data_IF_037559872075
#
_entry.id   IF_037559872075
#
_cell.length_a   1.000
_cell.length_b   1.000
_cell.length_c   1.000
_cell.angle_alpha   90.00
_cell.angle_beta   90.00
_cell.angle_gamma   90.00
#
_symmetry.space_group_name_H-M   'P 1'
#
loop_
_entity.id
_entity.type
_entity.pdbx_description
1 polymer ?
#
# COMPACT_ATOMS: atom_id res chain seq x y z
N UNK A 1 8.22 -19.93 -4.65
CA UNK A 1 7.42 -20.94 -4.92
C UNK A 1 6.11 -20.78 -6.18
N UNK A 2 5.88 -21.67 -6.54
CA UNK A 2 4.75 -21.79 -7.63
C UNK A 2 3.26 -21.20 -7.18
N UNK A 3 3.16 -21.45 -6.13
CA UNK A 3 1.91 -21.43 -5.47
C UNK A 3 1.68 -19.52 -4.91
N UNK A 4 3.16 -19.45 -4.99
CA UNK A 4 2.92 -17.80 -4.27
C UNK A 4 2.32 -16.86 -5.95
N UNK A 5 3.45 -17.45 -6.92
CA UNK A 5 3.02 -16.67 -7.81
C UNK A 5 1.96 -16.99 -8.56
N UNK A 6 0.95 -18.71 -8.88
CA UNK A 6 -0.02 -18.80 -9.22
C UNK A 6 -1.28 -17.40 -8.22
N UNK A 7 -0.72 -17.65 -6.84
CA UNK A 7 -1.72 -17.08 -5.85
C UNK A 7 -1.73 -15.11 -6.62
N UNK A 8 -0.32 -14.64 -6.54
CA UNK A 8 -0.11 -13.15 -7.16
C UNK A 8 -0.96 -13.06 -8.31
N UNK A 9 -0.70 -14.08 -9.20
CA UNK A 9 -1.62 -13.75 -10.95
C UNK A 9 -2.77 -13.60 -10.11
N UNK A 10 -3.43 -14.63 -9.55
CA UNK A 10 -5.15 -14.36 -9.34
C UNK A 10 -5.54 -13.37 -9.17
N UNK A 11 -4.74 -12.49 -7.68
CA UNK A 11 -4.71 -11.26 -7.08
C UNK A 11 -4.84 -10.18 -8.61
N UNK A 12 -3.66 -10.18 -8.88
CA UNK A 12 -3.38 -9.11 -10.02
C UNK A 12 -4.67 -9.07 -11.07
N UNK A 13 -5.04 -10.24 -11.51
CA UNK A 13 -6.44 -10.19 -12.34
C UNK A 13 -7.54 -9.65 -11.46
N UNK A 14 -7.68 -10.17 -10.76
CA UNK A 14 -8.93 -9.75 -10.20
C UNK A 14 -8.86 -7.98 -9.55
N UNK A 15 -7.55 -7.30 -8.93
CA UNK A 15 -7.39 -6.31 -8.95
C UNK A 15 -7.77 -5.68 -10.44
N UNK A 16 -7.73 -6.21 -11.90
CA UNK A 16 -7.62 -5.25 -12.71
C UNK A 16 -9.45 -5.43 -13.00
N UNK A 17 -9.94 -6.42 -12.85
CA UNK A 17 -11.20 -6.73 -13.33
C UNK A 17 -11.92 -5.59 -12.34
N UNK A 18 -11.78 -5.54 -11.03
CA UNK A 18 -12.33 -4.54 -10.02
C UNK A 18 -11.93 -3.18 -10.49
N UNK A 19 -10.93 -2.89 -10.87
CA UNK A 19 -10.38 -1.16 -11.58
C UNK A 19 -11.37 -1.37 -12.60
N UNK A 20 -11.38 -2.20 -13.45
CA UNK A 20 -12.43 -2.03 -14.85
C UNK A 20 -13.84 -1.81 -14.17
N UNK A 21 -14.24 -2.15 -13.44
CA UNK A 21 -15.57 -2.28 -13.15
C UNK A 21 -15.76 -0.77 -12.36
N UNK A 22 -15.19 -0.40 -11.39
CA UNK A 22 -15.10 1.00 -10.77
C UNK A 22 -14.76 1.94 -11.85
N UNK A 23 -14.40 1.88 -12.95
CA UNK A 23 -14.08 3.25 -13.86
C UNK A 23 -15.19 4.40 -13.65
N UNK A 24 -16.42 4.03 -13.74
CA UNK A 24 -16.98 5.18 -13.91
C UNK A 24 -18.19 5.60 -12.90
N UNK A 25 -17.33 4.99 -11.86
CA UNK A 25 -17.77 5.74 -10.38
C UNK A 25 -17.49 7.05 -9.92
N UNK A 26 -18.59 7.88 -9.23
CA UNK A 26 -18.19 9.09 -9.19
C UNK A 26 -16.92 9.38 -8.44
N UNK A 27 -16.79 8.55 -7.34
CA UNK A 27 -15.48 8.59 -6.04
C UNK A 27 -14.55 8.46 -7.29
N UNK A 28 -14.36 7.70 -8.48
CA UNK A 28 -12.59 7.63 -9.13
C UNK A 28 -12.96 9.32 -9.97
N UNK A 29 -14.21 9.31 -11.14
CA UNK A 29 -14.23 10.38 -11.75
C UNK A 29 -13.87 11.31 -11.32
N UNK A 30 -14.45 12.01 -10.33
CA UNK A 30 -13.95 12.98 -9.00
C UNK A 30 -12.29 13.13 -9.07
N UNK A 31 -11.58 11.79 -8.60
CA UNK A 31 -10.09 11.90 -8.18
C UNK A 31 -9.30 12.56 -10.01
N UNK A 32 -9.75 12.22 -10.73
CA UNK A 32 -9.94 12.09 -11.93
C UNK A 32 -9.70 13.59 -12.28
N UNK A 33 -10.90 14.30 -12.09
CA UNK A 33 -11.28 15.49 -12.80
C UNK A 33 -10.06 16.87 -11.80
N UNK A 34 -9.65 16.46 -11.16
CA UNK A 34 -9.11 17.43 -9.80
C UNK A 34 -7.56 17.30 -10.31
N UNK A 35 -7.17 16.38 -11.24
CA UNK A 35 -6.02 16.37 -11.83
C UNK A 35 -5.73 16.69 -12.94
N UNK A 36 -4.57 17.80 -12.92
CA UNK A 36 -4.16 18.71 -14.43
C UNK A 36 -3.35 18.34 -15.34
N UNK A 37 -2.65 16.94 -14.62
CA UNK A 37 -1.18 17.03 -15.06
C UNK A 37 -1.33 16.00 -15.82
N UNK A 38 -0.19 15.41 -16.77
CA UNK A 38 -0.09 14.15 -17.67
C UNK A 38 1.42 13.52 -17.09
N UNK A 39 1.26 12.36 -17.37
CA UNK A 39 2.42 11.23 -17.18
C UNK A 39 2.66 9.87 -18.27
N UNK A 40 3.26 9.15 -17.65
CA UNK A 40 3.73 7.81 -18.49
C UNK A 40 2.59 6.62 -17.62
N UNK A 41 2.13 6.61 -16.43
CA UNK A 41 1.50 5.49 -16.11
C UNK A 41 0.05 5.62 -16.01
N UNK A 42 -0.55 4.36 -16.53
CA UNK A 42 -1.61 4.23 -16.84
C UNK A 42 -3.10 4.42 -15.47
N UNK A 43 -4.05 4.88 -15.50
CA UNK A 43 -4.86 5.09 -15.33
C UNK A 43 -6.32 3.67 -15.86
N UNK A 44 -5.96 2.70 -14.99
CA UNK A 44 -7.03 1.34 -16.01
C UNK A 44 -7.99 1.61 -15.93
N UNK A 45 -8.99 1.35 -17.17
CA UNK A 45 -9.97 1.53 -17.74
C UNK A 45 -9.90 2.95 -18.50
N UNK A 46 -9.09 4.20 -18.02
CA UNK A 46 -9.40 5.03 -19.08
C UNK A 46 -8.53 5.42 -19.81
N UNK A 47 -8.38 6.55 -20.99
CA UNK A 47 -7.42 6.88 -21.47
C UNK A 47 -6.74 8.16 -21.39
N UNK A 48 -6.09 7.98 -20.14
CA UNK A 48 -5.53 9.16 -19.17
C UNK A 48 -4.37 8.45 -18.86
N UNK A 49 -2.82 9.33 -18.81
CA UNK A 49 -2.06 8.68 -17.85
C UNK A 49 -1.06 10.10 -17.27
N UNK A 50 -0.79 9.63 -15.86
CA UNK A 50 -0.78 10.32 -14.69
C UNK A 50 0.53 10.38 -14.46
N UNK A 51 1.25 10.53 -13.45
CA UNK A 51 2.74 10.65 -12.71
C UNK A 51 2.34 9.29 -11.97
N UNK A 52 3.39 8.32 -11.45
CA UNK A 52 3.24 7.37 -10.69
C UNK A 52 2.72 7.32 -9.66
N UNK A 53 2.48 8.69 -8.45
CA UNK A 53 1.85 8.69 -7.54
C UNK A 53 0.60 8.65 -7.85
N UNK A 54 -0.23 9.73 -8.90
CA UNK A 54 -1.24 9.33 -8.85
C UNK A 54 -2.11 8.59 -9.31
N UNK A 55 -0.90 7.79 -10.10
CA UNK A 55 -1.74 6.88 -10.76
C UNK A 55 -1.50 5.33 -9.36
N UNK A 56 -0.83 5.17 -8.56
CA UNK A 56 -0.96 4.64 -7.59
C UNK A 56 -2.24 4.98 -6.67
N UNK A 57 -2.21 6.42 -6.60
CA UNK A 57 -3.78 6.42 -5.69
C UNK A 57 -5.08 6.12 -6.57
N UNK A 58 -5.54 6.96 -7.51
CA UNK A 58 -6.00 6.58 -8.05
C UNK A 58 -6.52 5.08 -8.85
N UNK A 59 -5.51 4.17 -9.16
CA UNK A 59 -5.56 2.94 -9.23
C UNK A 59 -6.33 1.94 -8.03
N UNK A 60 -5.62 2.27 -6.69
CA UNK A 60 -5.63 1.86 -5.62
C UNK A 60 -7.02 1.81 -4.92
N UNK A 61 -7.59 3.60 -5.03
CA UNK A 61 -8.74 3.56 -4.60
C UNK A 61 -10.16 3.05 -5.74
N UNK A 62 -9.89 2.41 -7.23
CA UNK A 62 -10.63 1.97 -8.02
C UNK A 62 -10.51 0.22 -7.49
N UNK A 63 -9.77 -0.36 -6.93
CA UNK A 63 -9.75 -1.57 -6.40
C UNK A 63 -10.52 -1.61 -5.26
N UNK A 64 -9.83 -0.79 -4.38
CA UNK A 64 -11.16 -0.68 -3.06
C UNK A 64 -12.43 -0.18 -2.85
N UNK A 65 -12.61 0.39 -3.92
CA UNK A 65 -14.30 1.25 -3.68
C UNK A 65 -15.34 0.13 -3.72
N UNK A 66 -15.32 -0.69 -4.22
CA UNK A 66 -16.42 -1.76 -4.22
C UNK A 66 -16.30 -2.66 -3.36
N UNK A 67 -15.36 -2.78 -2.82
CA UNK A 67 -14.89 -3.72 -1.16
C UNK A 67 -15.18 -5.10 -2.01
N UNK A 68 -14.90 -5.48 -3.04
CA UNK A 68 -14.32 -7.01 -3.48
C UNK A 68 -13.40 -7.32 -3.55
N UNK A 69 -12.24 -6.53 -3.29
CA UNK A 69 -11.03 -6.96 -3.17
C UNK A 69 -10.22 -8.17 -2.23
N UNK A 70 -9.53 -8.55 -2.41
CA UNK A 70 -8.75 -9.71 -1.16
C UNK A 70 -8.94 -8.84 -0.05
N UNK A 71 -8.58 -9.75 1.03
CA UNK A 71 -8.71 -9.79 2.56
C UNK A 71 -7.87 -10.91 3.13
N UNK A 72 -6.87 -10.39 3.51
CA UNK A 72 -5.91 -11.32 4.57
C UNK A 72 -6.65 -11.84 5.92
N UNK A 73 -6.91 -13.41 6.15
CA UNK A 73 -7.47 -14.22 6.93
C UNK A 73 -6.83 -13.47 8.47
N UNK A 74 -7.79 -13.59 9.40
CA UNK A 74 -7.43 -12.97 10.37
C UNK A 74 -7.19 -11.81 11.35
N UNK A 75 -7.19 -10.63 10.17
CA UNK A 75 -7.06 -9.22 9.96
C UNK A 75 -7.60 -8.38 9.00
N UNK A 76 -8.29 -7.13 8.97
CA UNK A 76 -9.21 -6.33 8.02
C UNK A 76 -8.03 -5.85 7.01
N UNK A 77 -7.56 -6.87 6.36
CA UNK A 77 -6.56 -5.84 5.54
C UNK A 77 -6.40 -6.58 4.29
N UNK A 78 -6.48 -5.31 3.16
CA UNK A 78 -6.53 -5.81 2.11
C UNK A 78 -5.55 -5.51 1.09
N UNK A 79 -4.49 -6.62 0.81
CA UNK A 79 -3.31 -6.34 0.41
C UNK A 79 -3.41 -6.01 -1.38
N UNK A 80 -4.01 -6.62 -2.03
CA UNK A 80 -3.82 -6.41 -3.50
C UNK A 80 -4.42 -4.82 -3.74
N UNK A 81 -5.08 -4.04 -3.14
CA UNK A 81 -5.69 -2.85 -3.27
C UNK A 81 -4.77 -2.07 -3.11
N UNK A 82 -3.58 -2.29 -2.22
CA UNK A 82 -2.34 -1.16 -1.82
C UNK A 82 -0.96 -1.36 -2.96
N UNK A 83 -0.38 -3.31 -3.35
CA UNK A 83 0.42 -3.61 -3.92
C UNK A 83 0.40 -3.48 -4.88
N UNK A 84 -0.81 -4.01 -5.74
CA UNK A 84 -0.97 -3.98 -7.32
C UNK A 84 -0.88 -2.43 -7.90
N UNK A 85 -1.29 -1.64 -7.21
CA UNK A 85 -1.32 -0.27 -8.30
C UNK A 85 0.15 0.82 -7.73
N UNK A 86 0.97 0.22 -6.60
CA UNK A 86 2.14 0.84 -6.32
C UNK A 86 3.02 0.37 -7.30
N UNK A 87 2.99 -1.42 -7.56
CA UNK A 87 4.26 -1.70 -8.06
C UNK A 87 3.99 -1.76 -9.42
N UNK A 88 2.72 -1.61 -9.95
CA UNK A 88 2.25 -1.32 -11.49
C UNK A 88 3.11 -0.05 -11.71
N UNK A 89 2.66 1.22 -10.84
CA UNK A 89 2.76 2.64 -11.10
C UNK A 89 4.31 2.48 -11.23
N UNK A 90 5.19 1.97 -10.64
CA UNK A 90 6.75 2.23 -10.41
C UNK A 90 7.21 0.90 -11.71
N UNK A 91 6.81 0.07 -11.52
CA UNK A 91 7.10 -0.70 -12.86
C UNK A 91 6.86 0.01 -14.33
N UNK A 92 5.71 0.28 -14.55
CA UNK A 92 6.24 1.10 -15.37
C UNK A 92 6.75 2.49 -15.45
N UNK A 93 7.15 2.98 -14.60
CA UNK A 93 8.00 4.55 -14.81
C UNK A 93 9.12 4.12 -15.04
N UNK A 94 9.52 3.06 -14.84
CA UNK A 94 11.09 2.60 -15.04
C UNK A 94 11.11 1.63 -15.81
N UNK A 95 9.96 1.04 -16.32
CA UNK A 95 9.88 0.08 -17.76
C UNK A 95 10.69 -1.16 -17.62
N UNK A 96 10.02 -1.95 -16.22
CA UNK A 96 10.63 -3.58 -15.77
C UNK A 96 9.14 -4.55 -16.17
N UNK A 97 10.19 -5.42 -16.40
CA UNK A 97 9.59 -6.67 -16.82
C UNK A 97 8.63 -7.38 -15.58
N UNK A 98 8.33 -8.70 -15.94
CA UNK A 98 6.70 -9.17 -15.10
C UNK A 98 7.66 -9.77 -13.81
N UNK A 99 8.59 -10.52 -14.01
CA UNK A 99 9.48 -11.51 -13.02
C UNK A 99 9.60 -10.10 -11.77
N UNK A 100 10.17 -8.89 -12.44
CA UNK A 100 10.63 -7.98 -10.90
C UNK A 100 9.41 -7.17 -10.52
N UNK A 101 8.01 -6.76 -11.35
CA UNK A 101 6.83 -6.89 -10.80
C UNK A 101 6.56 -7.59 -9.60
N UNK A 102 6.58 -9.25 -10.01
CA UNK A 102 6.10 -10.10 -9.20
C UNK A 102 7.02 -10.59 -8.17
N UNK A 103 8.16 -9.89 -8.00
CA UNK A 103 9.07 -9.92 -7.16
C UNK A 103 8.60 -8.71 -6.14
N UNK A 104 8.22 -7.38 -6.15
CA UNK A 104 7.81 -6.42 -5.71
C UNK A 104 6.93 -7.06 -4.53
N UNK A 105 6.11 -7.37 -5.51
CA UNK A 105 4.19 -7.89 -5.02
C UNK A 105 4.65 -8.78 -3.88
N UNK A 106 5.14 -9.62 -4.13
CA UNK A 106 5.92 -10.20 -2.94
C UNK A 106 6.46 -9.54 -1.69
N UNK A 107 7.78 -8.92 -1.84
CA UNK A 107 8.24 -8.23 -0.82
C UNK A 107 6.74 -7.63 0.08
N UNK A 108 6.30 -6.81 -0.32
CA UNK A 108 5.55 -5.93 0.25
C UNK A 108 4.39 -6.28 1.03
N UNK A 109 3.79 -7.24 0.24
CA UNK A 109 2.60 -7.63 0.43
C UNK A 109 2.60 -9.26 1.96
N UNK A 110 4.09 -9.38 1.68
CA UNK A 110 4.56 -10.46 3.15
C UNK A 110 4.47 -9.09 4.02
N UNK A 111 4.90 -7.85 4.11
CA UNK A 111 5.72 -7.02 5.63
C UNK A 111 4.39 -6.83 5.27
N UNK A 112 3.04 -6.49 5.09
CA UNK A 112 1.72 -6.16 4.96
C UNK A 112 1.10 -7.02 6.19
N UNK A 113 1.29 -8.34 5.14
CA UNK A 113 0.19 -9.55 5.93
C UNK A 113 1.22 -9.54 7.75
N UNK A 114 2.01 -9.66 8.08
CA UNK A 114 3.33 -9.83 8.91
C UNK A 114 3.51 -8.55 10.01
N UNK A 115 3.25 -7.44 9.59
CA UNK A 115 2.99 -6.46 10.38
C UNK A 115 1.21 -5.92 10.87
N UNK A 116 0.29 -6.53 10.24
CA UNK A 116 -1.24 -6.79 10.29
C UNK A 116 -1.15 -7.68 11.81
N UNK A 117 -0.11 -9.05 12.15
CA UNK A 117 -0.07 -10.16 12.74
C UNK A 117 0.77 -9.77 14.18
N UNK A 118 1.44 -8.92 13.92
CA UNK A 118 1.98 -7.69 15.55
C UNK A 118 1.13 -7.32 16.34
N UNK A 119 -0.38 -6.74 15.69
CA UNK A 119 -0.93 -6.45 16.87
C UNK A 119 -2.59 -6.66 15.97
N UNK A 120 -2.82 -7.98 16.10
CA UNK A 120 -3.99 -8.68 15.32
C UNK A 120 -5.25 -7.28 15.88
N UNK A 121 -5.50 -6.48 14.85
CA UNK A 121 -7.07 -5.82 15.13
C UNK A 121 -6.92 -4.38 15.65
N UNK A 122 -6.03 -4.35 16.42
CA UNK A 122 -5.35 -3.18 17.14
C UNK A 122 -5.85 -1.65 16.70
N UNK A 123 -5.32 -1.75 15.30
CA UNK A 123 -5.11 -0.56 14.82
C UNK A 123 -6.57 -0.10 14.86
N UNK A 124 -7.08 -0.78 13.81
CA UNK A 124 -8.64 -0.76 13.90
C UNK A 124 -9.41 -0.22 15.07
N UNK A 125 -9.19 -0.80 16.26
CA UNK A 125 -9.74 -0.19 17.56
C UNK A 125 -9.36 0.84 18.17
N UNK A 126 -8.13 1.45 17.43
CA UNK A 126 -8.04 2.56 17.93
C UNK A 126 -8.20 3.45 16.92
N UNK A 127 -8.72 2.89 15.88
CA UNK A 127 -9.56 4.35 15.07
C UNK A 127 -8.87 4.75 13.50
N UNK A 128 -8.26 3.17 13.16
CA UNK A 128 -7.70 3.36 12.01
C UNK A 128 -7.66 2.22 10.91
N UNK A 129 -7.79 2.70 9.85
CA UNK A 129 -7.57 1.37 8.83
C UNK A 129 -6.38 0.45 8.29
N UNK A 130 -6.15 -0.54 9.25
CA UNK A 130 -5.17 -1.34 8.69
C UNK A 130 -4.47 -1.49 7.47
N UNK A 131 -5.21 -1.63 6.70
CA UNK A 131 -5.12 -1.30 5.23
C UNK A 131 -3.69 -0.19 4.93
N UNK A 132 -4.58 0.94 4.97
CA UNK A 132 -3.97 2.36 4.89
C UNK A 132 -2.80 2.55 5.88
N UNK A 133 -2.43 1.63 7.30
CA UNK A 133 -1.26 1.94 8.00
C UNK A 133 -0.54 0.99 7.51
N UNK A 134 -0.24 -0.11 7.26
CA UNK A 134 0.24 -1.10 7.07
C UNK A 134 1.19 -1.44 5.43
N UNK A 135 -0.17 -1.03 4.68
CA UNK A 135 0.13 -0.60 3.46
C UNK A 135 0.60 0.12 3.06
N UNK A 136 1.47 1.14 3.66
CA UNK A 136 2.21 2.20 3.06
C UNK A 136 3.24 1.88 3.45
N UNK A 137 3.49 0.72 4.61
CA UNK A 137 4.95 -0.26 5.01
C UNK A 137 5.19 -0.96 3.39
N UNK A 138 4.34 -1.66 3.19
CA UNK A 138 4.86 -2.86 2.35
C UNK A 138 4.67 -2.22 0.94
N UNK A 139 4.37 -0.87 0.69
CA UNK A 139 4.36 -0.30 -0.72
C UNK A 139 5.81 0.44 -0.60
N UNK A 140 6.12 0.53 0.65
CA UNK A 140 7.53 1.07 0.48
C UNK A 140 8.15 0.22 0.18
N UNK A 141 8.55 -0.89 1.03
CA UNK A 141 9.60 -1.21 1.16
C UNK A 141 8.88 -2.16 -0.75
N UNK A 142 8.07 -3.11 -1.31
CA UNK A 142 7.77 -3.07 -2.70
C UNK A 142 8.56 -2.51 -3.51
N UNK A 143 8.28 -1.30 -3.41
CA UNK A 143 8.99 -0.38 -4.53
C UNK A 143 10.48 -0.29 -4.10
N UNK A 144 11.12 -0.09 -3.29
CA UNK A 144 12.43 -0.16 -2.93
C UNK A 144 12.85 -1.51 -3.40
N UNK A 145 12.33 -2.29 -3.47
CA UNK A 145 12.98 -3.66 -3.86
C UNK A 145 13.05 -3.28 -5.73
N UNK A 146 11.98 -2.94 -6.38
CA UNK A 146 11.99 -2.57 -7.70
C UNK A 146 12.86 -1.60 -7.83
N UNK A 147 13.45 -0.49 -7.21
CA UNK A 147 14.56 0.93 -7.53
C UNK A 147 15.69 -0.06 -7.36
N UNK A 148 15.93 -1.13 -6.65
CA UNK A 148 17.18 -1.64 -6.33
C UNK A 148 17.93 -1.05 -5.03
N UNK A 149 17.20 -0.54 -4.43
CA UNK A 149 17.41 0.24 -3.11
C UNK A 149 18.45 -0.38 -1.97
N UNK A 150 19.28 -0.07 -1.46
CA UNK A 150 20.01 -0.81 -0.68
C UNK A 150 18.97 -0.96 0.79
N UNK A 151 20.05 -1.64 1.91
CA UNK A 151 19.05 -2.11 3.31
C UNK A 151 19.05 -0.74 4.03
N UNK A 152 20.24 0.03 3.40
CA UNK A 152 19.65 1.49 4.50
C UNK A 152 18.46 2.03 3.89
N UNK A 153 18.64 2.63 2.27
CA UNK A 153 17.76 2.82 1.87
C UNK A 153 16.47 2.36 2.06
N UNK A 154 16.45 1.23 1.97
CA UNK A 154 14.70 0.55 2.31
C UNK A 154 14.46 0.54 4.06
N UNK A 155 15.83 0.74 4.72
CA UNK A 155 15.45 0.84 6.49
C UNK A 155 14.71 2.65 6.13
N UNK A 156 15.39 2.98 5.70
CA UNK A 156 14.88 4.82 5.51
C UNK A 156 13.80 5.01 4.77
N UNK A 157 13.15 4.24 3.98
CA UNK A 157 12.32 4.39 3.45
C UNK A 157 10.89 3.95 3.88
N UNK A 158 11.12 2.95 4.57
CA UNK A 158 9.98 2.48 6.55
C UNK A 158 10.02 3.89 7.12
N UNK A 159 10.94 4.18 7.52
CA UNK A 159 10.85 5.33 8.70
C UNK A 159 9.99 6.78 7.81
N UNK A 160 10.58 6.88 6.74
CA UNK A 160 9.78 8.44 5.69
C UNK A 160 8.65 7.57 5.45
N UNK A 161 8.20 7.06 5.55
CA UNK A 161 6.83 6.40 5.03
C UNK A 161 5.71 6.34 6.17
N UNK A 162 6.59 6.09 7.77
CA UNK A 162 5.92 6.16 9.14
C UNK A 162 4.94 7.17 9.65
N UNK A 163 5.95 8.22 8.98
CA UNK A 163 5.43 9.67 9.12
C UNK A 163 4.45 10.06 7.68
N UNK A 164 3.86 9.94 6.94
CA UNK A 164 3.33 9.62 5.73
C UNK A 164 1.83 8.86 6.32
N UNK A 165 2.21 7.67 6.83
CA UNK A 165 0.90 6.42 7.02
C UNK A 165 -0.21 7.24 7.42
N UNK A 166 -1.45 6.79 7.26
CA UNK A 166 -2.58 7.58 7.87
C UNK A 166 -3.67 6.60 7.26
N UNK A 167 -4.92 7.39 8.03
CA UNK A 167 -6.42 6.98 7.51
C UNK A 167 -7.35 6.42 9.16
N UNK A 168 -7.88 7.81 8.76
CA UNK A 168 -9.10 7.74 9.71
C UNK A 168 -10.62 6.82 9.45
N UNK A 169 -10.70 5.97 10.83
CA UNK A 169 -12.19 5.09 10.29
C UNK A 169 -13.51 6.67 10.47
N UNK A 170 -13.55 7.60 10.21
CA UNK A 170 -14.67 8.05 10.50
C UNK A 170 -15.63 8.36 9.22
N UNK A 171 -15.38 7.79 8.62
CA UNK A 171 -15.96 6.98 7.27
C UNK A 171 -17.30 5.90 8.02
N UNK A 172 -16.50 5.25 8.68
CA UNK A 172 -17.84 4.06 9.64
C UNK A 172 -19.31 5.43 10.04
N UNK A 173 -18.94 6.31 10.73
CA UNK A 173 -19.54 6.81 11.13
C UNK A 173 -20.68 8.00 10.06
N UNK A 174 -19.99 7.99 9.28
CA UNK A 174 -21.03 9.07 8.16
C UNK A 174 -21.15 8.44 6.93
N UNK A 175 -20.58 7.56 6.15
CA UNK A 175 -21.05 6.74 5.48
C UNK A 175 -20.27 7.43 3.88
N UNK A 176 -19.18 7.96 4.10
CA UNK A 176 -18.70 8.93 3.00
C UNK A 176 -17.50 8.28 2.45
N UNK A 177 -16.72 8.76 1.23
CA UNK A 177 -15.95 7.74 0.38
C UNK A 177 -14.47 7.85 0.71
N UNK A 178 -13.67 8.25 1.63
CA UNK A 178 -12.33 8.01 2.32
C UNK A 178 -11.97 7.02 2.32
N UNK A 179 -12.91 5.65 3.13
CA UNK A 179 -12.23 4.57 2.72
C UNK A 179 -11.59 4.05 1.67
N UNK A 180 -12.27 4.63 0.50
CA UNK A 180 -11.74 4.03 -0.82
C UNK A 180 -10.32 4.42 -1.13
N UNK A 181 -10.21 5.83 -0.71
CA UNK A 181 -9.14 6.51 -0.73
C UNK A 181 -8.00 5.95 -0.08
N UNK A 182 -7.68 5.11 0.52
CA UNK A 182 -7.31 5.15 1.99
C UNK A 182 -5.82 3.88 1.66
N UNK A 183 -6.00 2.69 0.75
CA UNK A 183 -5.24 1.86 -0.28
C UNK A 183 -4.31 2.46 -1.50
N UNK A 184 -5.61 3.52 -1.84
CA UNK A 184 -4.47 3.69 -3.12
C UNK A 184 -3.48 5.18 -2.02
N UNK A 185 -3.90 5.85 -1.41
CA UNK A 185 -2.93 7.03 -0.76
C UNK A 185 -1.83 6.16 -0.02
N UNK A 186 -1.97 5.32 0.68
CA UNK A 186 -0.80 3.98 1.38
C UNK A 186 0.07 3.64 0.11
N UNK A 187 -0.17 3.01 -1.15
CA UNK A 187 0.56 2.75 -2.48
C UNK A 187 1.55 4.03 -3.10
N UNK A 188 0.78 5.71 -2.55
CA UNK A 188 1.39 6.28 -3.27
C UNK A 188 2.66 6.94 -2.23
N UNK A 189 2.05 6.75 -0.98
CA UNK A 189 2.80 7.24 0.33
C UNK A 189 4.59 6.17 -0.01
N UNK A 190 3.90 4.96 0.18
CA UNK A 190 4.84 3.78 -0.26
C UNK A 190 6.23 4.46 -1.37
N UNK A 191 5.59 4.61 -2.92
CA UNK A 191 6.25 5.09 -3.51
C UNK A 191 6.80 6.20 -3.76
N UNK A 192 6.49 7.31 -3.12
CA UNK A 192 6.85 8.57 -2.74
C UNK A 192 8.38 8.18 -1.63
N UNK A 193 8.11 7.43 -0.85
CA UNK A 193 8.74 7.27 0.37
C UNK A 193 10.70 6.64 0.05
N UNK A 194 9.94 5.43 -1.06
CA UNK A 194 11.38 4.71 -1.27
C UNK A 194 12.00 5.84 -2.23
N UNK A 195 11.32 6.40 -3.23
CA UNK A 195 12.20 7.22 -4.26
C UNK A 195 13.02 8.41 -3.31
N UNK A 196 12.11 9.36 -2.11
CA UNK A 196 13.45 10.00 -1.03
C UNK A 196 14.30 9.52 -0.35
N UNK A 197 14.04 7.95 0.06
CA UNK A 197 15.34 7.17 0.94
C UNK A 197 16.20 6.90 -0.62
N UNK A 198 15.92 7.01 -1.99
CA UNK A 198 16.75 6.48 -2.86
C UNK A 198 17.45 7.44 -2.89
N UNK A 199 16.99 8.98 -2.87
CA UNK A 199 17.75 10.37 -2.95
C UNK A 199 18.55 10.70 -1.82
N UNK A 200 18.45 9.94 -0.97
CA UNK A 200 19.64 10.00 0.56
C UNK A 200 18.98 10.59 1.52
N UNK A 201 17.67 11.16 1.08
CA UNK A 201 16.54 10.86 2.14
C UNK A 201 16.87 10.25 3.51
N UNK A 202 16.85 10.69 4.97
CA UNK A 202 16.80 9.99 5.74
C UNK A 202 15.33 9.63 6.99
N UNK A 203 14.92 8.22 7.19
CA UNK A 203 14.02 7.89 8.20
C UNK A 203 14.54 7.30 9.30
N UNK A 204 13.73 7.35 10.65
CA UNK A 204 14.13 6.75 11.56
C UNK A 204 13.89 5.03 11.52
N UNK A 205 14.96 5.07 11.97
CA UNK A 205 15.27 2.90 11.89
C UNK A 205 14.50 2.33 13.14
N UNK A 206 13.92 3.16 14.19
CA UNK A 206 13.13 2.30 15.06
C UNK A 206 11.84 2.55 14.88
N UNK A 207 11.34 2.50 13.61
CA UNK A 207 9.52 2.78 13.36
C UNK A 207 8.68 2.14 13.80
N UNK A 208 8.78 0.66 13.96
CA UNK A 208 7.72 -0.19 14.23
C UNK A 208 7.86 0.01 15.94
N UNK A 209 9.22 -0.52 16.57
CA UNK A 209 9.06 -0.66 18.02
C UNK A 209 9.41 0.76 18.64
N UNK A 210 9.86 2.06 18.54
CA UNK A 210 10.43 2.78 18.94
C UNK A 210 9.60 3.70 19.58
N UNK A 211 9.81 4.19 20.60
CA UNK A 211 8.93 5.07 21.27
C UNK A 211 7.71 5.92 21.27
N UNK A 212 7.75 6.31 19.42
CA UNK A 212 6.69 7.10 18.73
C UNK A 212 6.50 6.26 17.64
N UNK A 213 6.99 5.32 17.81
CA UNK A 213 6.65 4.14 16.68
C UNK A 213 5.31 3.47 16.30
N UNK A 214 5.15 3.18 15.10
CA UNK A 214 3.83 3.17 14.70
C UNK A 214 2.76 2.44 15.70
N UNK A 215 3.53 1.14 16.30
CA UNK A 215 2.44 0.18 17.02
C UNK A 215 2.21 1.06 18.53
N UNK A 216 3.11 2.11 19.08
CA UNK A 216 2.46 3.20 20.18
C UNK A 216 2.17 4.14 20.02
N UNK A 217 2.15 4.62 18.56
CA UNK A 217 1.16 5.70 17.90
C UNK A 217 -0.58 5.24 17.56
N UNK A 218 -0.51 3.91 16.34
CA UNK A 218 -1.64 3.44 15.92
C UNK A 218 -2.36 2.11 16.47
N UNK A 219 -1.59 1.88 17.65
CA UNK A 219 -2.19 0.33 18.60
C UNK A 219 -2.06 0.12 19.98
N UNK A 220 -1.80 1.78 20.50
CA UNK A 220 -1.58 1.99 22.07
C UNK A 220 -2.89 1.37 22.83
N UNK A 221 -2.28 0.63 23.93
CA UNK A 221 -3.28 0.39 24.83
C UNK A 221 -4.38 -0.49 23.99
N UNK A 222 -3.97 -1.05 22.80
CA UNK A 222 -5.04 -2.67 22.63
C UNK A 222 -4.82 -3.84 22.45
N UNK A 223 -3.36 -3.94 22.76
CA UNK A 223 -2.32 -5.24 22.66
C UNK A 223 -1.03 -4.89 22.67
N UNK A 224 -0.28 -6.15 23.43
CA UNK A 224 1.00 -5.83 23.33
C UNK A 224 1.59 -6.54 21.91
N UNK A 225 2.42 -5.78 21.10
CA UNK A 225 2.81 -6.04 20.27
C UNK A 225 4.00 -7.12 19.86
N UNK A 226 3.78 -8.39 19.48
CA UNK A 226 4.38 -9.16 19.11
C UNK A 226 5.05 -9.34 18.10
N UNK A 227 6.13 -8.67 17.93
CA UNK A 227 7.46 -8.78 16.83
C UNK A 227 7.87 -9.76 15.96
N UNK A 228 7.95 -11.12 17.02
CA UNK A 228 8.06 -12.06 16.28
C UNK A 228 7.60 -12.72 15.10
N UNK A 229 6.34 -11.88 14.72
CA UNK A 229 6.10 -12.60 13.58
C UNK A 229 6.51 -11.61 12.35
N UNK A 230 7.01 -10.75 12.53
CA UNK A 230 7.84 -9.91 11.51
C UNK A 230 9.03 -10.87 10.72
N UNK A 231 9.47 -11.91 11.92
CA UNK A 231 11.28 -12.80 11.89
C UNK A 231 11.06 -13.97 11.72
N UNK A 232 9.82 -14.29 12.13
CA UNK A 232 9.90 -15.79 12.62
C UNK A 232 9.28 -16.71 10.57
N UNK A 233 9.91 -17.44 10.56
CA UNK A 233 9.51 -18.64 9.70
C UNK A 233 10.30 -17.77 8.13
N UNK A 234 10.99 -17.20 8.28
CA UNK A 234 12.08 -16.57 6.84
C UNK A 234 12.62 -17.43 6.24
#
# INVERSE_FOLDING_TARGET
>A
PKDVVDKLQLIVMDSFGVMVSAKNEQYITSLINALKENGDCTLVGHNKKVNPFNASIINGTAIHGEDFDDTFEGTPVHVGSVMVPAILSSAQAINLDGQKFLKGLVVGSELICRLALVAPTAVHRQGFHPTAIFGAFGSSIGVSSLLGNSINEMSSGLGIVGSMASGIIEYLAEGTSTKRLHPGWAAGCGWQSANFAKSGFLGPRTVFEGQHGVFNSFAKNNIEPDFSHIISDL
#
